data_IF_747091227974
#
_entry.id   IF_747091227974
#
_cell.length_a   1.000
_cell.length_b   1.000
_cell.length_c   1.000
_cell.angle_alpha   90.00
_cell.angle_beta   90.00
_cell.angle_gamma   90.00
#
_symmetry.space_group_name_H-M   'P 1'
#
loop_
_entity.id
_entity.type
_entity.pdbx_description
1 polymer ?
#
# COMPACT_ATOMS: atom_id res chain seq x y z
N UNK A 1 34.03 30.79 -27.33
CA UNK A 1 34.39 30.50 -25.41
C UNK A 1 33.00 29.46 -25.52
N UNK A 2 32.81 28.67 -25.48
CA UNK A 2 31.38 27.98 -24.76
C UNK A 2 31.55 27.70 -23.16
N UNK A 3 30.05 28.63 -23.05
CA UNK A 3 30.22 28.59 -21.58
C UNK A 3 29.20 27.62 -20.91
N UNK A 4 30.28 26.22 -20.16
CA UNK A 4 29.33 25.40 -20.29
C UNK A 4 28.62 25.66 -19.20
N UNK A 5 27.29 25.39 -19.79
CA UNK A 5 25.71 25.48 -18.92
C UNK A 5 26.07 24.62 -17.46
N UNK A 6 26.33 24.80 -16.35
CA UNK A 6 26.32 24.20 -14.93
C UNK A 6 25.13 24.00 -15.12
N UNK A 7 24.32 22.81 -15.11
CA UNK A 7 23.15 22.04 -14.29
C UNK A 7 23.26 22.31 -12.71
N UNK A 8 22.08 22.89 -12.75
CA UNK A 8 21.63 23.38 -11.37
C UNK A 8 21.73 22.47 -10.93
N UNK A 9 22.34 22.03 -9.20
CA UNK A 9 21.65 20.74 -8.36
C UNK A 9 21.47 21.89 -6.90
N UNK A 10 20.60 20.61 -6.56
CA UNK A 10 20.28 20.84 -5.16
C UNK A 10 21.05 21.00 -3.98
N UNK A 11 20.90 21.68 -2.68
CA UNK A 11 21.88 21.30 -1.69
C UNK A 11 22.39 19.80 -1.08
N UNK A 12 21.61 18.66 -1.72
CA UNK A 12 22.43 17.25 -2.01
C UNK A 12 23.33 17.08 -3.04
N UNK A 13 23.90 17.88 -3.80
CA UNK A 13 24.02 17.43 -5.21
C UNK A 13 23.35 16.94 -6.26
N UNK A 14 22.17 16.72 -6.15
CA UNK A 14 21.33 16.22 -7.41
C UNK A 14 21.02 17.07 -8.52
N UNK A 15 21.20 16.79 -9.73
CA UNK A 15 20.29 17.56 -10.97
C UNK A 15 18.98 17.94 -10.59
N UNK A 16 17.82 18.58 -11.34
CA UNK A 16 16.72 18.23 -11.18
C UNK A 16 16.01 16.96 -11.57
N UNK A 17 17.06 16.73 -12.78
CA UNK A 17 16.34 15.37 -13.25
C UNK A 17 16.65 14.23 -12.07
N UNK A 18 17.65 14.28 -11.85
CA UNK A 18 17.85 13.17 -10.53
C UNK A 18 16.88 13.07 -9.98
N UNK A 19 16.37 14.30 -8.63
CA UNK A 19 15.88 14.65 -8.08
C UNK A 19 14.21 14.09 -8.17
N UNK A 20 13.75 14.13 -9.47
CA UNK A 20 12.34 13.34 -10.08
C UNK A 20 12.66 12.08 -10.10
N UNK A 21 13.35 11.62 -10.71
CA UNK A 21 13.75 10.37 -11.36
C UNK A 21 13.53 9.93 -9.16
N UNK A 22 14.23 10.04 -8.28
CA UNK A 22 14.49 9.47 -7.09
C UNK A 22 12.78 9.56 -5.84
N UNK A 23 12.42 11.37 -6.28
CA UNK A 23 10.97 11.31 -6.41
C UNK A 23 10.32 10.14 -6.89
N UNK A 24 9.76 10.16 -8.13
CA UNK A 24 9.30 8.56 -8.96
C UNK A 24 9.01 7.27 -8.27
N UNK A 25 10.70 7.27 -8.42
CA UNK A 25 10.84 5.80 -7.41
C UNK A 25 10.68 5.67 -6.46
N UNK A 26 10.49 6.33 -5.40
CA UNK A 26 10.53 6.53 -3.97
C UNK A 26 8.46 6.54 -4.05
N UNK A 27 8.06 6.72 -4.81
CA UNK A 27 6.46 6.92 -5.15
C UNK A 27 5.74 5.34 -5.89
N UNK A 28 6.91 4.54 -6.66
CA UNK A 28 6.84 3.54 -7.08
C UNK A 28 7.23 2.20 -6.20
N UNK A 29 7.80 2.56 -5.53
CA UNK A 29 8.17 1.48 -4.32
C UNK A 29 6.83 1.62 -3.24
N UNK A 30 6.53 2.91 -2.78
CA UNK A 30 5.39 2.71 -2.00
C UNK A 30 3.97 2.16 -2.60
N UNK A 31 3.67 2.40 -3.86
CA UNK A 31 2.68 1.89 -4.32
C UNK A 31 2.81 0.54 -4.74
N UNK A 32 4.23 -0.58 -4.85
CA UNK A 32 4.68 -1.96 -5.13
C UNK A 32 3.87 -2.26 -3.52
N UNK A 33 4.45 -1.56 -2.60
CA UNK A 33 4.27 -2.35 -0.82
C UNK A 33 3.17 -1.70 -0.54
N UNK A 34 2.38 -0.76 -1.08
CA UNK A 34 1.05 -0.72 -0.43
C UNK A 34 -0.07 -1.90 -0.88
N UNK A 35 0.18 -2.33 -2.09
CA UNK A 35 -0.57 -2.66 -3.28
C UNK A 35 -0.34 -4.85 -2.47
N UNK A 36 1.25 -5.06 -2.53
CA UNK A 36 1.50 -6.04 -1.68
C UNK A 36 0.74 -6.30 -0.33
N UNK A 37 0.78 -5.18 0.37
CA UNK A 37 0.24 -5.47 1.77
C UNK A 37 -1.05 -5.87 1.69
N UNK A 38 -1.97 -5.19 0.79
CA UNK A 38 -3.29 -5.38 0.37
C UNK A 38 -3.65 -6.71 -0.04
N UNK A 39 -2.51 -7.12 -0.46
CA UNK A 39 -2.76 -8.62 -1.28
C UNK A 39 -2.53 -9.54 -0.22
N UNK A 40 -1.43 -9.64 0.97
CA UNK A 40 -1.37 -10.29 1.99
C UNK A 40 -2.69 -10.36 3.14
N UNK A 41 -3.11 -8.73 3.29
CA UNK A 41 -4.58 -8.47 3.95
C UNK A 41 -5.92 -9.57 3.16
N UNK A 42 -6.11 -9.92 2.29
CA UNK A 42 -7.14 -10.05 1.43
C UNK A 42 -6.59 -11.86 1.52
N UNK A 43 -5.61 -12.34 1.59
CA UNK A 43 -5.18 -13.65 1.77
C UNK A 43 -4.98 -13.94 3.52
N UNK A 44 -5.13 -13.04 4.59
CA UNK A 44 -5.52 -13.19 5.84
C UNK A 44 -7.19 -13.60 5.72
N UNK A 45 -7.87 -12.54 5.66
CA UNK A 45 -9.30 -12.52 5.63
C UNK A 45 -9.97 -14.16 4.80
N UNK A 46 -9.32 -14.65 3.93
CA UNK A 46 -9.88 -15.42 2.92
C UNK A 46 -9.56 -16.94 3.95
N UNK A 47 -8.22 -16.98 4.63
CA UNK A 47 -7.87 -18.05 5.34
C UNK A 47 -9.13 -18.20 6.51
N UNK A 48 -9.12 -16.90 7.48
CA UNK A 48 -10.15 -17.11 8.14
C UNK A 48 -11.85 -17.02 7.90
N UNK A 49 -12.17 -16.76 6.80
CA UNK A 49 -13.31 -16.80 6.24
C UNK A 49 -13.53 -18.73 6.21
N UNK A 50 -12.40 -19.45 5.67
CA UNK A 50 -11.89 -20.66 5.26
C UNK A 50 -12.47 -22.08 7.03
N UNK A 51 -11.66 -21.44 7.83
CA UNK A 51 -11.79 -21.56 9.06
C UNK A 51 -13.17 -21.40 9.69
N UNK A 52 -13.95 -20.22 10.06
CA UNK A 52 -15.01 -20.04 10.37
C UNK A 52 -16.07 -21.14 9.57
N UNK A 53 -15.95 -21.07 8.56
CA UNK A 53 -16.61 -21.49 7.65
C UNK A 53 -16.74 -23.15 8.20
N UNK A 54 -15.24 -24.01 8.12
CA UNK A 54 -15.29 -25.27 8.83
C UNK A 54 -15.71 -25.45 10.09
N UNK A 55 -15.53 -24.74 10.95
CA UNK A 55 -15.76 -24.71 12.09
C UNK A 55 -17.05 -24.72 12.49
N UNK A 56 -18.17 -23.94 11.99
CA UNK A 56 -19.39 -23.75 11.79
C UNK A 56 -19.67 -25.11 11.25
N UNK A 57 -19.52 -25.49 10.21
CA UNK A 57 -19.97 -26.38 9.21
C UNK A 57 -19.98 -27.86 10.50
N UNK A 58 -18.66 -27.86 11.22
CA UNK A 58 -18.36 -29.14 11.88
C UNK A 58 -19.03 -29.04 13.30
N UNK A 59 -19.60 -27.98 13.43
CA UNK A 59 -20.08 -27.63 15.21
C UNK A 59 -19.30 -28.16 16.12
N UNK A 60 -18.16 -27.35 15.90
CA UNK A 60 -17.34 -27.12 16.71
C UNK A 60 -17.22 -26.36 18.43
N UNK A 61 -16.82 -26.91 19.25
CA UNK A 61 -17.00 -25.89 19.96
C UNK A 61 -17.08 -24.23 19.71
N UNK A 62 -17.67 -23.86 21.01
CA UNK A 62 -17.95 -22.35 20.91
C UNK A 62 -17.35 -21.45 21.05
N UNK A 63 -15.94 -21.47 22.03
CA UNK A 63 -14.76 -20.74 22.41
C UNK A 63 -14.04 -20.92 21.03
N UNK A 64 -13.62 -21.83 20.47
CA UNK A 64 -12.58 -22.25 19.42
C UNK A 64 -13.54 -21.31 17.93
N UNK A 65 -14.91 -21.62 17.88
CA UNK A 65 -15.56 -20.46 16.97
C UNK A 65 -15.49 -19.16 16.92
N UNK A 66 -15.73 -18.99 18.04
CA UNK A 66 -16.04 -17.25 18.32
C UNK A 66 -14.41 -16.77 18.51
N UNK A 67 -13.62 -17.17 18.59
CA UNK A 67 -12.33 -16.64 18.56
C UNK A 67 -11.99 -16.40 17.14
N UNK A 68 -12.20 -17.76 16.04
CA UNK A 68 -11.84 -17.94 14.46
C UNK A 68 -12.86 -16.35 13.79
N UNK A 69 -13.83 -16.04 14.47
CA UNK A 69 -14.74 -14.92 13.85
C UNK A 69 -14.78 -13.54 14.66
N UNK A 70 -14.07 -13.54 15.55
CA UNK A 70 -13.15 -12.47 16.09
C UNK A 70 -11.49 -12.28 15.09
N UNK A 71 -10.88 -13.32 15.01
CA UNK A 71 -9.85 -13.13 14.10
C UNK A 71 -10.17 -12.77 12.83
N UNK A 72 -11.51 -13.33 11.91
CA UNK A 72 -12.06 -12.91 10.83
C UNK A 72 -12.02 -11.48 10.45
N UNK A 73 -12.97 -10.89 11.62
CA UNK A 73 -13.48 -9.50 12.15
C UNK A 73 -12.04 -8.74 11.93
N UNK A 74 -11.28 -8.91 12.79
CA UNK A 74 -9.97 -7.99 12.49
C UNK A 74 -9.00 -7.74 11.78
N UNK A 75 -8.88 -8.84 10.84
CA UNK A 75 -8.17 -9.24 9.48
C UNK A 75 -9.36 -8.51 8.42
N UNK A 76 -10.56 -8.42 9.10
CA UNK A 76 -11.06 -7.61 7.62
C UNK A 76 -10.99 -6.00 8.00
N UNK A 77 -10.88 -5.43 9.00
CA UNK A 77 -10.27 -4.58 9.71
C UNK A 77 -9.10 -3.93 9.20
N UNK A 78 -7.75 -4.93 9.01
CA UNK A 78 -6.86 -4.91 8.46
C UNK A 78 -6.91 -4.63 7.15
N UNK A 79 -7.59 -5.38 6.45
CA UNK A 79 -7.66 -4.97 4.77
C UNK A 79 -8.33 -3.67 4.43
N UNK A 80 -9.47 -3.40 5.36
CA UNK A 80 -9.60 -1.88 5.11
C UNK A 80 -8.89 -1.31 4.97
N UNK A 81 -7.74 -1.00 5.93
CA UNK A 81 -6.84 -0.31 6.39
C UNK A 81 -5.73 -0.46 5.20
N UNK A 82 -5.62 -1.59 4.64
CA UNK A 82 -4.75 -1.71 3.80
C UNK A 82 -5.16 -1.16 2.22
N UNK A 83 -6.31 -1.25 2.65
CA UNK A 83 -7.05 -0.78 0.69
C UNK A 83 -7.34 0.69 0.91
N UNK A 84 -7.49 0.80 1.83
CA UNK A 84 -7.43 2.64 2.19
C UNK A 84 -5.96 3.52 1.71
N UNK A 85 -4.90 2.62 2.38
CA UNK A 85 -3.56 2.77 2.13
C UNK A 85 -3.45 2.96 0.88
N UNK A 86 -3.66 1.44 -0.15
CA UNK A 86 -3.13 1.57 -1.60
C UNK A 86 -3.85 2.43 -2.61
N UNK A 87 -5.31 2.89 -2.05
CA UNK A 87 -5.80 4.40 -2.93
C UNK A 87 -4.86 5.25 -2.02
N UNK A 88 -4.93 5.59 -1.06
CA UNK A 88 -4.02 6.94 -0.94
C UNK A 88 -2.66 6.94 -1.42
N UNK A 89 -2.22 6.28 -1.54
CA UNK A 89 -0.46 5.78 -2.68
C UNK A 89 -0.68 6.05 -3.90
N UNK A 90 -1.94 5.60 -4.37
CA UNK A 90 -2.68 5.58 -6.06
C UNK A 90 -2.68 7.56 -6.25
N UNK A 91 -3.70 7.86 -5.11
CA UNK A 91 -4.08 9.78 -5.10
C UNK A 91 -2.70 10.10 -5.21
N UNK A 92 -1.78 10.39 -4.27
CA UNK A 92 -0.53 10.47 -4.11
C UNK A 92 0.11 10.75 -5.52
N UNK A 93 0.23 9.90 -6.45
CA UNK A 93 0.53 9.57 -7.63
C UNK A 93 -0.38 10.57 -8.61
N UNK A 94 -1.65 10.87 -8.47
CA UNK A 94 -2.38 11.29 -9.38
C UNK A 94 -2.36 12.97 -9.14
N UNK A 95 -2.56 13.16 -7.52
CA UNK A 95 -2.52 15.04 -6.71
C UNK A 95 -1.16 15.68 -8.36
N UNK A 96 -0.08 15.00 -7.92
CA UNK A 96 1.41 15.43 -8.32
C UNK A 96 1.35 15.72 -9.98
N UNK A 97 0.52 14.81 -10.51
CA UNK A 97 0.11 15.39 -12.52
C UNK A 97 -0.48 16.07 -12.02
N UNK A 98 -1.50 16.89 -11.51
CA UNK A 98 -2.48 18.21 -11.75
C UNK A 98 -1.94 19.05 -11.32
N UNK A 99 -0.90 19.31 -10.63
CA UNK A 99 -0.33 20.63 -10.27
C UNK A 99 1.09 20.93 -10.89
N UNK A 100 1.02 20.65 -12.20
CA UNK A 100 1.95 21.04 -13.21
C UNK A 100 1.61 21.95 -14.57
N UNK A 101 -0.20 22.26 -14.41
CA UNK A 101 -0.74 22.93 -15.57
C UNK A 101 -1.52 24.27 -15.16
N UNK A 102 -1.15 25.20 -14.09
CA UNK A 102 -1.33 26.20 -14.05
C UNK A 102 -0.03 27.39 -14.06
#
# INVERSE_FOLDING_TARGET
>A
MFGRRTTATNSNGMTEGQLHAAIRQGREERERNSAAAAAEARGRVQKWDRITRSMTARGEDHEGRDFAIRARTRAQGDLAKAETDQMDAKFERGAFRGRRGR
#
